data_IF_219131218849
#
_entry.id   IF_219131218849
#
_cell.length_a   1.000
_cell.length_b   1.000
_cell.length_c   1.000
_cell.angle_alpha   90.00
_cell.angle_beta   90.00
_cell.angle_gamma   90.00
#
_symmetry.space_group_name_H-M   'P 1'
#
loop_
_entity.id
_entity.type
_entity.pdbx_description
1 polymer ?
#
# COMPACT_ATOMS: atom_id res chain seq x y z
N UNK A 1 -25.42 2.21 9.68
CA UNK A 1 -25.10 0.96 8.10
C UNK A 1 -24.05 2.65 7.15
N UNK A 2 -24.22 3.71 7.33
CA UNK A 2 -23.33 4.93 6.14
C UNK A 2 -22.58 5.02 6.14
N UNK A 3 -21.70 5.02 7.34
CA UNK A 3 -20.12 5.60 7.45
C UNK A 3 -19.42 4.15 7.03
N UNK A 4 -19.40 2.80 7.52
CA UNK A 4 -19.19 1.98 6.92
C UNK A 4 -19.15 1.44 5.66
N UNK A 5 -20.09 1.68 4.63
CA UNK A 5 -20.31 1.90 3.32
C UNK A 5 -19.45 2.78 2.51
N UNK A 6 -19.05 4.38 2.84
CA UNK A 6 -18.34 5.01 2.62
C UNK A 6 -16.89 4.85 2.68
N UNK A 7 -16.60 4.37 3.85
CA UNK A 7 -15.08 4.08 4.08
C UNK A 7 -14.91 2.89 3.19
N UNK A 8 -15.50 1.70 2.86
CA UNK A 8 -15.08 0.60 2.12
C UNK A 8 -14.99 1.46 0.55
N UNK A 9 -16.19 2.33 0.71
CA UNK A 9 -16.32 2.78 -1.29
C UNK A 9 -14.69 3.61 -0.96
N UNK A 10 -14.41 4.30 -0.47
CA UNK A 10 -13.02 5.08 -0.49
C UNK A 10 -12.06 3.94 -0.17
N UNK A 11 -11.84 3.06 0.52
CA UNK A 11 -10.61 2.13 0.69
C UNK A 11 -10.57 2.39 -1.08
N UNK A 12 -11.76 1.25 -1.52
CA UNK A 12 -11.58 0.69 -3.06
C UNK A 12 -11.16 2.09 -4.05
N UNK A 13 -11.05 2.87 -4.20
CA UNK A 13 -11.24 4.29 -4.99
C UNK A 13 -9.67 4.42 -4.55
N UNK A 14 -9.07 4.07 -3.14
CA UNK A 14 -7.34 4.50 -2.98
C UNK A 14 -6.84 2.97 -3.13
N UNK A 15 -7.12 2.17 -3.14
CA UNK A 15 -6.43 0.81 -3.57
C UNK A 15 -5.94 1.30 -5.29
N UNK A 16 -7.01 1.55 -5.81
CA UNK A 16 -7.03 1.75 -7.66
C UNK A 16 -5.91 3.11 -7.62
N UNK A 17 -6.00 3.72 -7.45
CA UNK A 17 -5.02 4.90 -7.49
C UNK A 17 -3.68 4.84 -6.88
N UNK A 18 -3.97 3.86 -6.32
CA UNK A 18 -2.14 3.33 -5.63
C UNK A 18 -1.57 2.56 -6.21
N UNK A 19 -2.29 1.41 -6.85
CA UNK A 19 -2.15 0.01 -8.03
C UNK A 19 -1.31 1.11 -9.33
N UNK A 20 -2.14 2.09 -9.45
CA UNK A 20 -1.71 2.65 -10.70
C UNK A 20 -0.59 3.45 -10.78
N UNK A 21 -0.55 4.03 -9.51
CA UNK A 21 0.93 4.83 -8.89
C UNK A 21 1.88 4.00 -8.97
N UNK A 22 1.71 2.61 -8.40
CA UNK A 22 2.68 1.22 -8.34
C UNK A 22 3.06 1.08 -9.80
N UNK A 23 2.12 1.04 -10.32
CA UNK A 23 2.49 0.72 -11.88
C UNK A 23 4.07 1.44 -12.87
N UNK A 24 3.24 2.86 -12.58
CA UNK A 24 3.78 4.00 -12.39
C UNK A 24 5.30 3.88 -12.25
N UNK A 25 5.44 3.99 -10.99
CA UNK A 25 6.72 3.79 -10.26
C UNK A 25 7.59 2.67 -10.94
N UNK A 26 7.64 1.17 -10.70
CA UNK A 26 7.85 0.37 -11.17
C UNK A 26 8.30 0.19 -12.80
N UNK A 27 7.67 1.29 -13.69
CA UNK A 27 8.29 1.08 -15.05
C UNK A 27 9.04 2.56 -14.86
N UNK A 28 9.56 3.26 -14.04
CA UNK A 28 10.06 4.44 -13.58
C UNK A 28 11.38 3.97 -13.21
N UNK A 29 11.80 2.75 -12.33
CA UNK A 29 12.49 2.18 -11.61
C UNK A 29 12.87 2.88 -10.55
N UNK A 30 11.50 3.29 -9.85
CA UNK A 30 11.50 4.11 -8.84
C UNK A 30 11.49 3.28 -7.55
N UNK A 31 12.13 2.27 -6.62
CA UNK A 31 11.93 1.44 -6.13
C UNK A 31 11.34 2.16 -4.55
N UNK A 32 11.73 3.15 -4.52
CA UNK A 32 11.11 3.62 -2.88
C UNK A 32 9.87 4.31 -3.34
N UNK A 33 9.28 4.87 -4.39
CA UNK A 33 8.08 5.14 -4.21
C UNK A 33 7.06 3.90 -4.39
N UNK A 34 7.90 3.18 -5.42
CA UNK A 34 6.50 1.88 -5.23
C UNK A 34 6.93 0.88 -4.09
N UNK A 35 7.49 0.88 -3.05
CA UNK A 35 7.71 0.65 -1.76
C UNK A 35 6.39 1.36 -0.89
N UNK A 36 6.84 2.31 -0.75
CA UNK A 36 5.63 3.66 -0.28
C UNK A 36 4.46 3.28 -1.09
N UNK A 37 4.07 3.34 -1.78
CA UNK A 37 2.61 2.53 -2.86
C UNK A 37 1.90 1.40 -1.87
N UNK A 38 3.17 0.30 -2.01
CA UNK A 38 2.84 -0.97 -1.36
C UNK A 38 2.29 -0.89 0.36
N UNK A 39 3.20 -0.12 0.50
CA UNK A 39 2.99 0.47 2.60
C UNK A 39 1.54 0.67 2.54
N UNK A 40 1.41 1.72 1.78
CA UNK A 40 -0.08 2.44 1.94
C UNK A 40 -1.06 1.72 1.29
N UNK A 41 -1.10 0.87 0.52
CA UNK A 41 -2.29 -0.42 0.25
C UNK A 41 -2.10 -1.26 1.74
N UNK A 42 -0.97 -1.85 2.46
CA UNK A 42 -1.05 -2.83 3.57
C UNK A 42 -1.84 -1.59 4.35
N UNK A 43 -1.85 -0.36 5.20
CA UNK A 43 -2.33 0.26 5.81
C UNK A 43 -4.03 0.47 5.53
N UNK A 44 -4.30 0.27 4.18
CA UNK A 44 -5.96 0.11 3.76
C UNK A 44 -6.46 -1.36 4.08
N UNK A 45 -5.77 -2.32 3.33
CA UNK A 45 -5.94 -3.97 4.09
C UNK A 45 -6.49 -3.86 5.28
N UNK A 46 -5.35 -3.51 6.21
CA UNK A 46 -5.54 -3.47 7.35
C UNK A 46 -7.03 -2.63 8.23
N UNK A 47 -6.96 -1.41 7.14
CA UNK A 47 -8.38 -0.68 7.82
C UNK A 47 -9.50 -1.19 7.09
N UNK A 48 -9.17 -2.23 6.72
CA UNK A 48 -10.65 -3.06 5.64
C UNK A 48 -10.64 -4.59 6.52
N UNK A 49 -9.93 -4.85 7.85
CA UNK A 49 -9.69 -6.12 8.26
C UNK A 49 -9.20 -7.43 7.43
N UNK A 50 -8.51 -6.84 6.16
CA UNK A 50 -7.61 -7.43 5.39
C UNK A 50 -6.52 -8.21 5.71
N UNK A 51 -5.93 -8.79 7.05
CA UNK A 51 -4.50 -8.42 7.46
C UNK A 51 -3.59 -9.57 6.65
N UNK A 52 -4.13 -10.45 5.64
CA UNK A 52 -3.53 -11.41 5.21
C UNK A 52 -3.20 -10.37 4.03
N UNK A 53 -3.81 -9.96 3.25
CA UNK A 53 -3.57 -9.07 1.95
C UNK A 53 -2.15 -7.91 2.10
N UNK A 54 -2.49 -7.16 3.78
CA UNK A 54 -2.05 -6.07 4.43
C UNK A 54 -0.23 -6.66 4.40
N UNK A 55 -0.26 -7.64 5.39
CA UNK A 55 1.17 -8.30 5.82
C UNK A 55 1.95 -8.28 4.39
N UNK A 56 1.05 -9.38 2.80
CA UNK A 56 1.71 -9.56 1.56
C UNK A 56 2.45 -8.31 1.21
N UNK A 57 1.83 -7.04 1.23
CA UNK A 57 1.93 -6.20 0.66
C UNK A 57 3.11 -5.06 1.62
N UNK A 58 2.74 -5.39 2.82
CA UNK A 58 4.19 -4.47 3.50
C UNK A 58 5.61 -5.28 3.59
N UNK A 59 5.52 -6.98 3.24
CA UNK A 59 6.34 -7.90 2.78
C UNK A 59 7.08 -7.66 1.83
N UNK A 60 6.53 -6.82 0.94
CA UNK A 60 6.97 -6.56 -0.09
C UNK A 60 7.60 -5.34 -0.42
N UNK A 61 7.22 -4.14 0.89
CA UNK A 61 7.89 -2.77 1.09
C UNK A 61 9.08 -3.34 1.37
N UNK A 62 8.82 -4.21 2.67
CA UNK A 62 9.92 -4.01 3.42
C UNK A 62 11.42 -4.09 2.71
N UNK A 63 11.90 -5.13 1.79
CA UNK A 63 13.27 -5.12 1.56
C UNK A 63 13.48 -3.82 0.91
N UNK A 64 13.06 -3.04 0.01
CA UNK A 64 13.15 -1.79 -0.51
C UNK A 64 13.46 -0.73 0.71
N UNK A 65 12.93 -0.46 2.09
CA UNK A 65 12.97 0.47 2.77
C UNK A 65 13.93 -0.11 3.37
N UNK A 66 14.61 -1.21 4.20
CA UNK A 66 15.68 -1.79 4.44
C UNK A 66 16.88 -1.39 4.16
N UNK A 67 16.97 -2.10 2.56
CA UNK A 67 18.09 -0.93 1.56
C UNK A 67 18.18 0.35 1.45
N UNK A 68 17.17 0.62 1.63
CA UNK A 68 17.39 2.41 1.54
C UNK A 68 17.67 2.83 2.80
N UNK A 69 17.23 1.71 3.94
CA UNK A 69 18.09 2.39 5.70
C UNK A 69 16.96 3.53 5.56
N UNK A 70 15.32 2.60 5.77
CA UNK A 70 14.45 3.41 6.11
C UNK A 70 13.71 2.85 6.65
N UNK A 71 14.20 2.60 8.55
CA UNK A 71 13.61 1.83 9.07
C UNK A 71 12.46 2.69 9.83
N UNK A 72 11.26 2.09 9.30
CA UNK A 72 9.92 2.80 10.55
C UNK A 72 10.16 2.98 11.44
N UNK A 73 10.45 3.47 12.09
CA UNK A 73 10.76 3.69 13.76
C UNK A 73 9.33 3.95 14.53
#
# INVERSE_FOLDING_TARGET
>A
MGVVLLRLKRHQEALEVFLESASSFEEAGDEVNLAMSHNNMAGIFADMGDYENAVRYNELALPVFQENGIQQY
#
